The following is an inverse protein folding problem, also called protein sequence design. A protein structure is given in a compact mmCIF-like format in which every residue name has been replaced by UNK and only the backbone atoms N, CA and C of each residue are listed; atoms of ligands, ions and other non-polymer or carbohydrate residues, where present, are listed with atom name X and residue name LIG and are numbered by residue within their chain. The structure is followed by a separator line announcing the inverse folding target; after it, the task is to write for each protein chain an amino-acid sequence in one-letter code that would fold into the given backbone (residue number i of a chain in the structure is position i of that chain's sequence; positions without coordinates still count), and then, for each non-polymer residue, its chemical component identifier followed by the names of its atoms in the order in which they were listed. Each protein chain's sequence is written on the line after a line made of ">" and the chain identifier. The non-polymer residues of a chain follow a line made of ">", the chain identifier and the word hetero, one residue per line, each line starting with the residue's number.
data_IF_452764152943
#
_entry.id   IF_452764152943
#
_cell.length_a   1.000
_cell.length_b   1.000
_cell.length_c   1.000
_cell.angle_alpha   90.00
_cell.angle_beta   90.00
_cell.angle_gamma   90.00
#
_symmetry.space_group_name_H-M   'P 1'
#
loop_
_entity.id
_entity.type
_entity.pdbx_description
1 polymer ?
#
# COMPACT_ATOMS: atom_id res chain seq x y z
N UNK A 1 17.84 -5.15 8.07
CA UNK A 1 16.71 -5.05 6.64
C UNK A 1 15.66 -5.92 6.95
N UNK A 2 14.39 -5.17 6.48
CA UNK A 2 13.55 -6.36 6.57
C UNK A 2 12.64 -6.08 5.09
N UNK A 3 13.02 -7.03 4.35
CA UNK A 3 12.36 -7.62 3.00
C UNK A 3 10.86 -7.68 3.16
N UNK A 4 10.38 -6.80 2.09
CA UNK A 4 9.04 -6.44 2.07
C UNK A 4 8.56 -7.34 1.16
N UNK A 5 7.83 -8.37 1.21
CA UNK A 5 7.15 -9.14 0.71
C UNK A 5 5.94 -8.92 -0.81
N UNK A 6 5.05 -7.76 0.28
CA UNK A 6 3.96 -7.56 -0.68
C UNK A 6 3.32 -5.84 -0.05
N UNK A 7 3.27 -5.05 -1.20
CA UNK A 7 2.45 -4.10 -0.58
C UNK A 7 0.90 -3.61 -1.21
N UNK A 8 0.14 -3.86 -0.52
CA UNK A 8 -1.32 -3.52 -0.51
C UNK A 8 -1.94 -1.96 -0.75
N UNK A 9 -2.33 -1.45 -1.27
CA UNK A 9 -3.39 -0.24 -0.47
C UNK A 9 -4.80 -0.47 -1.37
N UNK A 10 -5.50 -0.01 0.16
CA UNK A 10 -6.98 -0.18 0.20
C UNK A 10 -7.77 1.36 0.40
N UNK A 11 -9.14 1.31 -0.23
CA UNK A 11 -9.56 2.73 -0.08
C UNK A 11 -10.45 2.85 1.24
N UNK A 12 -10.86 3.65 1.60
CA UNK A 12 -11.74 3.78 2.93
C UNK A 12 -12.72 3.14 3.03
N UNK A 13 -13.28 2.39 2.27
CA UNK A 13 -14.09 1.36 2.23
C UNK A 13 -13.29 -0.30 2.22
N UNK A 14 -12.17 -0.36 2.29
CA UNK A 14 -11.60 -1.51 2.26
C UNK A 14 -11.43 -2.32 0.74
N UNK A 15 -11.43 -1.73 -0.05
CA UNK A 15 -11.69 -2.00 -1.82
C UNK A 15 -10.41 -1.78 -1.72
N UNK A 16 -9.52 -3.29 -2.38
CA UNK A 16 -8.41 -3.38 -2.74
C UNK A 16 -7.76 -2.18 -4.09
N UNK A 17 -7.03 -1.20 -4.36
CA UNK A 17 -6.97 -0.31 -5.06
C UNK A 17 -5.97 -0.54 -5.87
N UNK A 18 -4.66 -0.88 -5.37
CA UNK A 18 -2.97 -1.05 -5.74
C UNK A 18 -2.55 -2.65 -4.90
N UNK A 19 -2.08 -3.21 -5.82
CA UNK A 19 -1.30 -4.57 -5.21
C UNK A 19 0.41 -4.73 -5.84
N UNK A 20 1.23 -4.59 -4.96
CA UNK A 20 2.54 -4.73 -5.56
C UNK A 20 3.03 -5.73 -4.84
N UNK A 21 3.96 -6.46 -5.72
CA UNK A 21 4.63 -7.61 -5.04
C UNK A 21 6.60 -7.98 -5.09
N UNK A 22 6.60 -7.10 -6.58
CA UNK A 22 8.39 -6.79 -6.98
C UNK A 22 8.44 -6.07 -7.03
N UNK A 23 7.73 -4.92 -7.53
CA UNK A 23 8.23 -3.17 -7.82
C UNK A 23 7.80 -1.97 -6.69
N UNK A 24 8.48 -2.39 -5.41
CA UNK A 24 7.87 -1.38 -4.74
C UNK A 24 8.40 0.30 -4.76
N UNK A 25 9.71 0.09 -5.12
CA UNK A 25 10.44 1.52 -5.85
C UNK A 25 9.53 2.24 -6.73
N UNK A 26 8.97 1.60 -7.48
CA UNK A 26 7.97 1.90 -8.44
C UNK A 26 6.77 2.03 -8.43
N UNK A 27 5.95 2.18 -7.31
CA UNK A 27 5.20 2.30 -6.47
C UNK A 27 4.26 3.87 -7.58
N UNK A 28 3.09 3.84 -7.63
CA UNK A 28 2.70 4.88 -8.48
C UNK A 28 1.28 5.19 -7.86
N UNK A 29 1.20 6.20 -7.41
CA UNK A 29 -0.31 6.60 -6.47
C UNK A 29 -0.85 7.60 -7.07
N UNK A 30 -0.31 8.00 -8.52
CA UNK A 30 -1.02 9.23 -9.25
C UNK A 30 -2.10 8.20 -10.20
N UNK A 31 -2.27 7.00 -10.29
CA UNK A 31 -3.81 7.12 -10.74
C UNK A 31 -4.84 6.58 -9.84
N UNK A 32 -4.52 6.69 -8.33
CA UNK A 32 -5.54 6.57 -7.66
C UNK A 32 -6.33 7.80 -6.81
N UNK A 33 -7.58 7.69 -6.93
CA UNK A 33 -8.36 8.65 -6.09
C UNK A 33 -8.08 9.35 -5.08
N UNK A 34 -7.64 10.98 -5.00
CA UNK A 34 -7.10 11.91 -3.67
C UNK A 34 -8.58 11.10 -2.45
N UNK A 35 -7.81 10.95 -1.21
CA UNK A 35 -8.87 10.54 -0.14
C UNK A 35 -7.72 10.32 0.79
N UNK A 36 -8.39 9.21 1.57
CA UNK A 36 -7.69 8.27 2.68
C UNK A 36 -7.73 6.99 2.00
N UNK A 37 -6.33 6.70 2.14
CA UNK A 37 -6.13 5.40 1.89
C UNK A 37 -5.17 4.64 2.97
N UNK A 38 -5.16 3.36 2.81
CA UNK A 38 -4.41 2.24 3.60
C UNK A 38 -3.40 1.80 3.47
N UNK A 39 -2.14 2.15 3.89
CA UNK A 39 -1.13 0.55 2.99
C UNK A 39 -1.15 -0.42 4.16
N UNK A 40 -0.77 -1.23 3.46
CA UNK A 40 -0.96 -2.47 4.12
C UNK A 40 0.50 -3.20 3.58
N UNK A 41 1.41 -3.20 4.58
CA UNK A 41 2.93 -3.65 3.91
C UNK A 41 3.11 -4.95 4.88
N UNK A 42 3.56 -6.03 4.13
CA UNK A 42 3.86 -7.16 4.86
C UNK A 42 5.42 -7.23 4.40
N UNK A 43 6.22 -7.90 5.32
CA UNK A 43 7.21 -8.14 5.72
C UNK A 43 7.05 -9.64 5.68
N UNK A 44 7.99 -10.28 5.87
CA UNK A 44 8.90 -11.31 6.63
C UNK A 44 8.86 -11.94 8.34
N UNK A 45 8.45 -10.51 8.55
CA UNK A 45 8.44 -10.64 10.13
C UNK A 45 7.06 -10.11 10.19
N UNK A 46 6.16 -9.69 9.59
CA UNK A 46 5.01 -9.60 10.38
C UNK A 46 4.72 -8.42 9.41
N UNK A 47 3.09 -7.89 9.63
CA UNK A 47 2.78 -6.74 8.67
C UNK A 47 2.20 -5.14 9.05
N UNK A 48 2.51 -4.52 8.54
CA UNK A 48 2.34 -3.43 9.21
C UNK A 48 1.22 -2.59 8.35
N UNK A 49 0.85 -1.84 8.87
CA UNK A 49 -0.44 -1.02 8.13
C UNK A 49 -0.61 0.71 8.88
N UNK A 50 -0.37 1.58 7.65
CA UNK A 50 -0.42 2.61 7.99
C UNK A 50 -1.39 3.60 6.71
N UNK A 51 -2.21 4.63 7.37
CA UNK A 51 -3.10 5.51 6.98
C UNK A 51 -2.47 6.43 6.19
N UNK A 52 -2.63 6.97 4.99
CA UNK A 52 -1.85 7.88 4.27
C UNK A 52 -3.28 8.98 4.02
N UNK A 53 -2.77 9.90 3.41
CA UNK A 53 -3.96 11.23 2.74
C UNK A 53 -3.31 11.64 0.92
N UNK A 54 -3.64 11.23 -0.33
CA UNK A 54 -3.81 11.64 -1.13
C UNK A 54 -4.29 12.83 -1.09
N UNK A 55 -3.78 14.08 -1.46
CA UNK A 55 -4.20 15.26 -1.69
C UNK A 55 -4.48 15.41 -3.88
#
# INVERSE_FOLDING_TARGET
>A
NIEIEKITIYDILGKIVLTEKNSFNKLNLSDLNSGILFIKIETETGTITKKIIKE
#
